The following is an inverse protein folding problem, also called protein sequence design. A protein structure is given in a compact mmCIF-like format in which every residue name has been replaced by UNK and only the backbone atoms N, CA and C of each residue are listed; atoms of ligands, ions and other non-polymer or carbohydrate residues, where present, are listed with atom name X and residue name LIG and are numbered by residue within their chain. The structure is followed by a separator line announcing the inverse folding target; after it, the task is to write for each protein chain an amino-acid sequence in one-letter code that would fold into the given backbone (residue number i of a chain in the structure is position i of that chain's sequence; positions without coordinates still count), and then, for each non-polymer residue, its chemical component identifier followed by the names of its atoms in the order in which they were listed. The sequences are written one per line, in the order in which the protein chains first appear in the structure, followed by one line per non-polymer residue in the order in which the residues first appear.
data_IF_620907122696
#
_entry.id   IF_620907122696
#
_cell.length_a   1.000
_cell.length_b   1.000
_cell.length_c   1.000
_cell.angle_alpha   90.00
_cell.angle_beta   90.00
_cell.angle_gamma   90.00
#
_symmetry.space_group_name_H-M   'P 1'
#
loop_
_entity.id
_entity.type
_entity.pdbx_description
1 polymer ?
#
# COMPACT_ATOMS: atom_id res chain seq x y z
N UNK A 1 13.29 -10.48 -24.88
CA UNK A 1 14.52 -9.81 -23.61
C UNK A 1 13.54 -10.01 -22.68
N UNK A 2 13.30 -11.25 -21.70
CA UNK A 2 12.80 -11.30 -20.81
C UNK A 2 11.96 -10.79 -19.96
N UNK A 3 10.78 -11.21 -19.74
CA UNK A 3 9.68 -11.24 -19.07
C UNK A 3 9.76 -11.12 -17.93
N UNK A 4 9.77 -9.96 -16.76
CA UNK A 4 10.33 -10.66 -15.13
C UNK A 4 8.87 -11.01 -14.89
N UNK A 5 9.08 -12.03 -14.29
CA UNK A 5 8.15 -12.69 -12.98
C UNK A 5 7.36 -11.83 -12.18
N UNK A 6 6.86 -11.54 -12.34
CA UNK A 6 5.79 -11.10 -10.75
C UNK A 6 5.79 -12.59 -10.14
N UNK A 7 6.99 -12.26 -8.88
CA UNK A 7 6.02 -12.58 -7.78
C UNK A 7 4.82 -12.65 -7.55
N UNK A 8 4.14 -13.86 -7.39
CA UNK A 8 2.70 -13.57 -6.23
C UNK A 8 3.41 -13.38 -4.86
N UNK A 9 3.81 -12.75 -3.91
CA UNK A 9 3.57 -12.24 -2.73
C UNK A 9 1.92 -12.90 -2.00
N UNK A 10 1.73 -14.41 -2.54
CA UNK A 10 0.58 -14.73 -1.53
C UNK A 10 1.67 -14.51 0.18
N UNK A 11 0.93 -12.92 0.67
CA UNK A 11 1.30 -13.05 2.25
C UNK A 11 0.40 -14.35 2.67
N UNK A 12 0.77 -14.93 3.19
CA UNK A 12 0.37 -16.08 4.20
C UNK A 12 -0.21 -15.31 5.42
N UNK A 13 -1.87 -14.63 5.58
CA UNK A 13 -2.56 -14.45 6.97
C UNK A 13 -2.18 -15.27 8.17
N UNK A 14 -1.51 -15.31 9.09
CA UNK A 14 -1.51 -15.93 10.15
C UNK A 14 -2.76 -16.46 10.37
N UNK A 15 -2.80 -18.53 10.65
CA UNK A 15 -4.25 -18.94 10.78
C UNK A 15 -4.44 -18.27 11.64
N UNK A 16 -6.02 -17.83 12.64
CA UNK A 16 -6.70 -17.26 13.87
C UNK A 16 -6.53 -18.74 14.73
N UNK A 17 -5.12 -19.03 15.36
CA UNK A 17 -5.17 -20.04 16.84
C UNK A 17 -5.54 -19.13 18.02
N UNK A 18 -6.81 -19.90 18.10
CA UNK A 18 -7.96 -19.57 19.37
C UNK A 18 -6.79 -19.83 20.31
N UNK A 19 -5.50 -19.03 21.06
CA UNK A 19 -5.72 -18.52 22.42
C UNK A 19 -4.44 -17.80 22.73
N UNK A 20 -4.45 -16.23 23.00
CA UNK A 20 -3.94 -15.54 24.11
C UNK A 20 -2.74 -14.64 23.38
N UNK A 21 -2.04 -14.62 22.37
CA UNK A 21 -0.96 -14.26 22.35
C UNK A 21 -0.78 -12.39 21.07
N UNK A 22 -2.16 -11.98 20.87
CA UNK A 22 -2.21 -10.98 20.53
C UNK A 22 -2.06 -9.19 20.87
N UNK A 23 -1.62 -9.67 22.28
CA UNK A 23 -1.06 -7.96 22.91
C UNK A 23 0.32 -7.82 23.33
N UNK A 24 1.39 -8.77 22.85
CA UNK A 24 2.68 -8.24 23.07
C UNK A 24 3.43 -7.55 21.93
N UNK A 25 3.57 -7.63 20.86
CA UNK A 25 4.27 -7.15 19.88
C UNK A 25 3.59 -6.35 18.81
N UNK A 26 3.65 -5.56 18.66
CA UNK A 26 2.96 -4.80 17.47
C UNK A 26 4.00 -5.01 16.18
N UNK A 27 3.53 -5.81 15.04
CA UNK A 27 4.54 -6.04 13.98
C UNK A 27 3.99 -5.29 12.68
N UNK A 28 5.38 -4.45 11.97
CA UNK A 28 5.58 -3.40 11.14
C UNK A 28 6.08 -3.94 9.93
N UNK A 29 5.29 -4.47 9.01
CA UNK A 29 5.63 -5.01 7.65
C UNK A 29 6.32 -3.29 7.38
N UNK A 30 7.10 -3.37 6.80
CA UNK A 30 7.71 -2.36 5.75
C UNK A 30 7.51 -2.90 4.34
N UNK A 31 6.89 -1.72 3.18
CA UNK A 31 6.79 -3.17 1.89
C UNK A 31 7.25 -1.52 1.29
N UNK A 32 8.11 -1.85 0.37
CA UNK A 32 8.86 -1.24 -0.68
C UNK A 32 8.46 -1.15 -1.85
N UNK A 33 7.96 -0.07 -2.69
CA UNK A 33 6.82 -0.17 -3.76
C UNK A 33 7.89 1.06 -5.07
N UNK A 34 7.24 0.36 -5.70
CA UNK A 34 7.80 1.48 -7.35
C UNK A 34 6.53 1.46 -8.01
N UNK A 35 6.37 2.96 -8.38
CA UNK A 35 5.11 3.53 -9.26
C UNK A 35 5.69 4.96 -9.44
N UNK A 36 5.21 5.22 -10.78
CA UNK A 36 5.74 6.67 -11.62
C UNK A 36 7.19 7.19 -11.45
N UNK A 37 8.04 6.20 -11.07
CA UNK A 37 9.47 6.66 -11.00
C UNK A 37 9.86 6.94 -9.83
N UNK A 38 9.01 6.85 -8.87
CA UNK A 38 9.21 6.66 -7.50
C UNK A 38 9.24 6.10 -6.48
N UNK A 39 10.07 5.63 -5.78
CA UNK A 39 10.02 4.82 -4.95
C UNK A 39 9.31 5.01 -3.31
N UNK A 40 8.52 4.78 -3.11
CA UNK A 40 7.71 4.57 -1.73
C UNK A 40 8.04 3.32 -0.41
N UNK A 41 8.16 3.88 0.84
CA UNK A 41 7.87 2.80 1.73
C UNK A 41 7.07 3.18 1.87
N UNK A 42 6.26 2.52 2.35
CA UNK A 42 5.20 2.10 3.29
C UNK A 42 4.95 1.17 4.73
N UNK A 43 4.97 1.83 5.89
CA UNK A 43 4.97 0.93 6.91
C UNK A 43 3.51 0.18 7.59
N UNK A 44 3.40 -0.88 7.57
CA UNK A 44 2.30 -1.29 7.86
C UNK A 44 2.19 -1.57 9.44
N UNK A 45 1.62 -1.06 10.31
CA UNK A 45 1.47 -1.12 11.35
C UNK A 45 0.92 -2.20 11.98
N UNK A 46 0.90 -3.38 12.37
CA UNK A 46 -0.15 -4.56 12.41
C UNK A 46 -0.42 -4.41 13.78
N UNK A 47 -1.65 -4.06 14.43
CA UNK A 47 -2.53 -4.45 15.74
C UNK A 47 -3.56 -4.51 15.73
N UNK A 48 -4.49 -4.90 16.94
CA UNK A 48 -5.36 -5.04 16.68
C UNK A 48 -6.54 -3.60 16.89
N UNK A 49 -5.25 -2.10 17.08
CA UNK A 49 -6.38 -0.61 16.81
C UNK A 49 -6.44 -0.29 15.60
N UNK A 50 -5.15 -1.02 14.57
CA UNK A 50 -5.51 -0.45 13.10
C UNK A 50 -6.49 -1.22 12.19
N UNK A 51 -5.97 -2.59 12.52
CA UNK A 51 -7.21 -3.78 11.73
C UNK A 51 -6.69 -3.58 10.01
N UNK A 52 -7.79 -3.06 9.68
CA UNK A 52 -7.85 -3.26 8.02
C UNK A 52 -7.25 -2.39 7.72
N UNK A 53 -7.11 -0.92 8.34
CA UNK A 53 -6.42 0.22 7.52
C UNK A 53 -4.74 -0.01 7.93
N UNK A 54 -4.27 -0.89 8.40
CA UNK A 54 -3.03 -0.85 8.14
C UNK A 54 -2.74 -1.74 7.13
N UNK A 55 -3.54 -2.51 6.22
CA UNK A 55 -3.37 -3.02 5.13
C UNK A 55 -3.11 -2.52 3.80
N UNK A 56 -1.80 -2.39 2.72
CA UNK A 56 -2.06 -2.14 1.64
C UNK A 56 -3.05 -2.94 0.31
N UNK A 57 -4.66 -2.71 0.08
CA UNK A 57 -5.44 -3.89 -0.30
C UNK A 57 -5.01 -3.75 -1.32
N UNK A 58 -5.46 -4.66 -2.61
CA UNK A 58 -4.67 -4.81 -4.09
C UNK A 58 -5.21 -3.91 -5.06
N UNK A 59 -6.26 -3.14 -4.57
CA UNK A 59 -7.04 -2.20 -5.47
C UNK A 59 -6.56 -0.67 -4.99
N UNK A 60 -5.49 -0.19 -3.96
CA UNK A 60 -4.13 0.59 -3.96
C UNK A 60 -3.55 -0.02 -5.24
N UNK A 61 -2.93 -1.06 -5.61
CA UNK A 61 -2.20 -1.20 -6.15
C UNK A 61 -2.39 -0.95 -8.03
N UNK A 62 -3.33 -1.55 -7.66
CA UNK A 62 -3.85 -1.02 -9.07
C UNK A 62 -4.32 0.01 -9.51
N UNK A 63 -4.57 1.18 -8.34
CA UNK A 63 -5.08 2.34 -8.89
C UNK A 63 -3.39 2.94 -9.01
N UNK A 64 -2.57 2.97 -8.14
CA UNK A 64 -1.23 3.55 -8.73
C UNK A 64 -0.37 2.87 -10.06
N UNK A 65 -0.97 1.79 -10.70
CA UNK A 65 -0.58 1.10 -11.55
C UNK A 65 -1.11 1.99 -12.63
N UNK A 66 -2.77 2.39 -12.48
CA UNK A 66 -3.21 3.29 -13.49
C UNK A 66 -3.09 4.69 -13.18
N UNK A 67 -2.56 5.08 -12.62
CA UNK A 67 -1.63 6.34 -12.45
C UNK A 67 -0.55 6.75 -13.18
N UNK A 68 0.27 5.38 -13.27
CA UNK A 68 1.60 5.38 -14.15
C UNK A 68 1.20 4.60 -15.57
N UNK A 69 0.05 4.08 -15.82
CA UNK A 69 -0.14 3.46 -17.47
C UNK A 69 -0.70 4.69 -18.06
N UNK A 70 -1.33 5.47 -17.37
CA UNK A 70 -2.55 6.72 -18.00
C UNK A 70 -1.23 8.28 -17.99
N UNK A 71 -0.26 8.27 -16.95
CA UNK A 71 0.35 9.08 -16.89
C UNK A 71 -0.37 10.40 -16.38
N UNK A 72 -1.22 9.80 -15.43
CA UNK A 72 -2.10 10.89 -14.43
C UNK A 72 -1.30 12.43 -14.35
N UNK A 73 -1.62 13.78 -13.68
CA UNK A 73 -0.98 14.64 -13.37
C UNK A 73 -2.16 15.21 -13.11
N UNK A 74 -1.29 15.43 -11.48
CA UNK A 74 -2.67 16.32 -10.48
C UNK A 74 -2.14 17.39 -10.31
N UNK A 75 -1.14 18.22 -10.70
CA UNK A 75 -0.60 19.62 -10.88
C UNK A 75 -1.85 20.35 -10.63
N UNK A 76 -1.69 21.38 -9.93
CA UNK A 76 -3.45 22.01 -9.73
C UNK A 76 -4.28 21.49 -9.21
N UNK A 77 -4.55 20.59 -9.67
CA UNK A 77 -5.82 19.57 -8.60
C UNK A 77 -6.06 19.80 -6.64
N UNK A 78 -6.81 19.78 -6.90
CA UNK A 78 -7.64 19.50 -5.29
C UNK A 78 -8.41 18.25 -5.73
N UNK A 79 -7.03 17.34 -4.31
CA UNK A 79 -7.82 15.53 -4.49
C UNK A 79 -7.83 15.81 -3.09
N UNK A 80 -9.05 14.27 -2.69
CA UNK A 80 -9.40 14.02 -2.08
C UNK A 80 -9.17 12.52 -1.89
N UNK A 81 -9.12 11.59 -0.71
CA UNK A 81 -8.68 10.29 -0.92
C UNK A 81 -9.67 9.81 -0.06
N UNK A 82 -10.30 8.72 -0.25
CA UNK A 82 -11.79 8.58 1.07
C UNK A 82 -10.71 6.70 1.46
N UNK A 83 -11.16 6.61 2.35
CA UNK A 83 -10.32 5.51 2.91
C UNK A 83 -9.41 4.81 2.74
N UNK A 84 -8.11 6.25 2.85
CA UNK A 84 -6.94 6.03 2.56
C UNK A 84 -6.21 5.02 3.15
N UNK A 85 -6.83 4.28 4.52
CA UNK A 85 -5.69 3.31 4.69
C UNK A 85 -4.41 3.64 4.96
N UNK A 86 -3.31 3.03 4.20
CA UNK A 86 -2.02 2.72 4.32
C UNK A 86 -1.74 4.39 3.51
N UNK A 87 -2.45 4.86 3.00
CA UNK A 87 -2.33 6.25 2.48
C UNK A 87 -1.40 6.85 1.18
N UNK A 88 -0.99 5.03 0.24
CA UNK A 88 -0.13 5.05 -0.49
C UNK A 88 -0.49 5.23 -1.56
N UNK A 89 -1.79 5.78 -2.36
CA UNK A 89 -3.03 6.40 -3.47
C UNK A 89 -2.30 7.50 -3.04
N UNK A 90 -3.06 8.28 -2.00
CA UNK A 90 -2.63 10.02 -2.27
C UNK A 90 -1.54 9.98 -2.04
N UNK A 91 -0.16 9.54 -1.37
CA UNK A 91 1.00 9.79 -0.95
C UNK A 91 1.49 9.64 -2.86
N UNK A 92 0.94 8.79 -3.64
CA UNK A 92 1.37 9.18 -4.83
C UNK A 92 0.77 10.14 -5.54
N UNK A 93 -0.21 10.13 -5.76
CA UNK A 93 -1.17 11.42 -6.20
C UNK A 93 -0.70 12.85 -5.55
N UNK A 94 0.09 13.10 -4.56
CA UNK A 94 1.09 14.50 -4.32
C UNK A 94 2.12 14.12 -4.58
N UNK A 95 2.68 12.97 -5.15
CA UNK A 95 4.38 13.49 -6.20
C UNK A 95 3.40 13.19 -7.59
N UNK A 96 2.81 13.25 -7.51
CA UNK A 96 2.65 13.59 -9.10
C UNK A 96 1.46 15.20 -9.77
N UNK A 97 1.95 16.03 -8.68
CA UNK A 97 1.05 16.72 -8.78
C UNK A 97 2.06 18.24 -8.16
N UNK A 98 3.16 17.86 -7.71
CA UNK A 98 4.56 18.45 -7.58
C UNK A 98 5.05 19.52 -9.31
#
# INVERSE_FOLDING_TARGET
MTAKHMEKSCDVLPKEDSEGLGEYLPYVLVKHLQFCGYDLEINQYMNYKMGVSALIWECAFVLCQYFQQEKMNFSGKKVIELGSGTGIVGILAVLLGE
#
